data_IF_845960396451
#
_entry.id   IF_845960396451
#
_cell.length_a   1.000
_cell.length_b   1.000
_cell.length_c   1.000
_cell.angle_alpha   90.00
_cell.angle_beta   90.00
_cell.angle_gamma   90.00
#
_symmetry.space_group_name_H-M   'P 1'
#
loop_
_entity.id
_entity.type
_entity.pdbx_description
1 polymer ?
#
# COMPACT_ATOMS: atom_id res chain seq x y z
N UNK A 1 -15.31 -13.48 15.39
CA UNK A 1 -14.79 -12.19 15.09
C UNK A 1 -13.30 -12.40 14.35
N UNK A 2 -13.32 -12.11 13.37
CA UNK A 2 -12.33 -11.47 12.66
C UNK A 2 -12.05 -9.89 12.59
N UNK A 3 -11.06 -9.47 13.69
CA UNK A 3 -10.80 -8.08 13.72
C UNK A 3 -10.48 -7.61 12.43
N UNK A 4 -10.93 -6.72 11.66
CA UNK A 4 -11.07 -5.97 10.82
C UNK A 4 -10.18 -5.46 10.32
N UNK A 5 -9.27 -5.91 8.57
CA UNK A 5 -8.00 -5.43 8.73
C UNK A 5 -8.38 -3.78 8.35
N UNK A 6 -8.02 -2.72 9.47
CA UNK A 6 -8.00 -1.51 9.27
C UNK A 6 -7.40 -0.97 8.22
N UNK A 7 -8.14 -0.86 7.30
CA UNK A 7 -7.35 0.28 6.27
C UNK A 7 -7.94 1.42 6.51
N UNK A 8 -7.12 2.68 7.32
CA UNK A 8 -7.10 4.10 7.50
C UNK A 8 -6.43 4.86 6.89
N UNK A 9 -6.86 6.18 6.63
CA UNK A 9 -5.97 7.05 6.26
C UNK A 9 -5.14 7.52 7.52
N UNK A 10 -3.92 7.67 7.76
CA UNK A 10 -3.58 8.48 8.80
C UNK A 10 -2.84 10.04 8.31
N UNK A 11 -3.57 10.79 8.88
CA UNK A 11 -3.12 12.14 8.69
C UNK A 11 -1.74 12.43 9.41
N UNK A 12 -1.44 12.37 10.51
CA UNK A 12 -0.45 12.49 11.06
C UNK A 12 0.98 12.19 10.47
N UNK A 13 1.12 10.71 9.56
CA UNK A 13 1.84 10.48 8.40
C UNK A 13 1.71 10.76 6.65
N UNK A 14 0.54 10.91 6.94
CA UNK A 14 0.15 11.23 5.16
C UNK A 14 0.06 10.03 4.53
N UNK A 15 -0.52 9.31 4.84
CA UNK A 15 -0.49 7.72 4.29
C UNK A 15 -1.59 6.83 4.36
N UNK A 16 -1.75 6.20 3.96
CA UNK A 16 -2.73 4.94 4.02
C UNK A 16 -2.04 3.85 5.00
N UNK A 17 -2.44 3.30 5.86
CA UNK A 17 -2.16 2.23 6.52
C UNK A 17 -3.01 1.02 6.32
N UNK A 18 -2.40 -0.29 5.99
CA UNK A 18 -3.12 -1.44 6.16
C UNK A 18 -2.40 -2.29 6.49
N UNK A 19 -2.97 -3.45 7.14
CA UNK A 19 -2.41 -5.32 8.03
C UNK A 19 -2.30 -6.07 6.76
N UNK A 20 -0.96 -6.53 6.28
CA UNK A 20 -0.66 -7.20 5.32
C UNK A 20 -1.39 -8.93 5.62
N UNK A 21 -1.76 -9.64 4.89
CA UNK A 21 -2.38 -11.16 5.46
C UNK A 21 -0.99 -12.08 5.92
N UNK A 22 -1.18 -12.18 6.96
CA UNK A 22 0.06 -13.13 7.56
C UNK A 22 1.07 -12.37 8.39
N UNK A 23 0.86 -10.99 8.64
CA UNK A 23 1.53 -9.99 8.85
C UNK A 23 1.05 -9.08 10.45
N UNK A 24 1.58 -8.93 11.01
CA UNK A 24 0.82 -8.45 12.64
C UNK A 24 1.66 -7.17 12.56
N UNK A 25 2.70 -6.52 11.67
CA UNK A 25 2.98 -4.86 11.80
C UNK A 25 2.33 -4.22 10.57
N UNK A 26 1.67 -2.98 10.37
CA UNK A 26 1.15 -2.43 10.02
C UNK A 26 2.61 -1.89 8.47
N UNK A 27 1.67 -2.14 6.75
CA UNK A 27 2.02 -1.46 6.19
C UNK A 27 1.53 0.21 5.87
N UNK A 28 3.18 0.66 5.72
CA UNK A 28 2.06 2.31 5.01
C UNK A 28 2.63 2.40 4.05
N UNK A 29 1.81 3.13 3.08
CA UNK A 29 1.97 3.78 1.85
C UNK A 29 1.50 5.09 1.82
N UNK A 30 2.91 6.18 1.86
CA UNK A 30 2.51 7.60 2.20
C UNK A 30 1.63 8.00 0.57
N UNK A 31 1.05 9.14 0.69
CA UNK A 31 0.48 10.19 -0.32
C UNK A 31 1.71 10.12 -1.43
N UNK A 32 2.82 10.79 -1.10
CA UNK A 32 3.89 10.85 -2.61
C UNK A 32 3.89 9.54 -3.38
N UNK A 33 4.27 8.21 -2.63
CA UNK A 33 3.69 7.34 -3.53
C UNK A 33 3.02 7.10 -4.19
N UNK A 34 1.38 7.33 -4.08
CA UNK A 34 0.13 7.27 -4.57
C UNK A 34 0.56 8.48 -5.49
N UNK A 35 0.95 9.43 -5.28
CA UNK A 35 0.99 10.64 -6.15
C UNK A 35 1.57 10.22 -7.50
N UNK A 36 2.86 9.79 -7.39
CA UNK A 36 3.41 8.69 -8.14
C UNK A 36 2.65 7.92 -9.26
N UNK A 37 2.17 7.11 -8.45
CA UNK A 37 1.45 5.85 -9.48
C UNK A 37 0.44 6.56 -10.21
N UNK A 38 -0.62 7.40 -9.29
CA UNK A 38 -1.94 7.95 -10.29
C UNK A 38 -1.55 9.32 -11.10
N UNK A 39 -0.31 9.65 -10.80
CA UNK A 39 0.18 10.64 -11.66
C UNK A 39 0.72 9.99 -13.28
N UNK A 40 0.83 8.85 -13.48
CA UNK A 40 1.09 8.28 -14.37
C UNK A 40 -0.02 7.65 -15.15
N UNK A 41 -1.16 7.96 -14.27
CA UNK A 41 -2.67 7.39 -15.05
C UNK A 41 -2.78 8.39 -16.08
N UNK A 42 -3.88 7.91 -17.04
CA UNK A 42 -4.20 8.82 -18.10
C UNK A 42 -5.40 10.06 -17.16
N UNK A 43 -5.69 10.00 -16.48
CA UNK A 43 -6.79 10.64 -15.45
C UNK A 43 -6.26 11.47 -14.73
N UNK A 44 -4.90 11.80 -14.34
CA UNK A 44 -3.89 12.64 -14.03
C UNK A 44 -4.96 13.15 -12.36
N UNK A 45 -4.98 11.70 -11.61
CA UNK A 45 -5.35 12.35 -10.28
C UNK A 45 -4.70 12.99 -8.56
N UNK A 46 -5.24 14.44 -8.06
CA UNK A 46 -4.25 14.53 -7.90
C UNK A 46 -4.11 14.21 -6.36
N UNK A 47 -4.56 12.99 -6.12
CA UNK A 47 -3.85 11.91 -4.63
C UNK A 47 -4.25 12.44 -3.71
N UNK A 48 -5.57 12.81 -3.80
CA UNK A 48 -6.05 12.98 -2.24
C UNK A 48 -6.46 11.50 -1.43
N UNK A 49 -6.25 12.25 0.00
CA UNK A 49 -6.76 10.71 0.49
C UNK A 49 -7.72 10.03 0.37
N UNK A 50 -8.69 10.80 -0.24
CA UNK A 50 -10.24 9.02 -0.75
C UNK A 50 -9.63 8.80 -2.22
N UNK A 51 -9.47 9.63 -2.88
CA UNK A 51 -8.44 9.06 -4.10
C UNK A 51 -7.17 7.64 -3.89
N UNK A 52 -6.28 7.83 -2.69
CA UNK A 52 -5.77 6.98 -2.64
C UNK A 52 -6.31 5.60 -1.95
N UNK A 53 -7.30 6.31 -1.09
CA UNK A 53 -8.53 4.47 -0.54
C UNK A 53 -8.89 4.31 -1.68
N UNK A 54 -9.59 4.96 -2.67
CA UNK A 54 -10.08 3.85 -3.59
C UNK A 54 -9.19 3.13 -4.65
N UNK A 55 -8.37 3.88 -5.12
CA UNK A 55 -7.16 3.70 -5.98
C UNK A 55 -6.52 1.86 -4.96
N UNK A 56 -6.08 2.13 -3.68
CA UNK A 56 -5.98 0.87 -3.13
C UNK A 56 -6.96 -0.19 -3.12
N UNK A 57 -8.35 -0.12 -2.68
CA UNK A 57 -9.51 -0.89 -2.70
C UNK A 57 -9.39 -1.60 -4.15
N UNK A 58 -9.12 -0.76 -5.09
CA UNK A 58 -9.61 -1.70 -6.39
C UNK A 58 -8.34 -2.45 -6.99
N UNK A 59 -7.47 -2.08 -6.09
CA UNK A 59 -6.07 -3.29 -6.49
C UNK A 59 -5.30 -3.76 -5.34
N UNK A 60 -6.26 -4.05 -4.21
CA UNK A 60 -5.48 -4.00 -2.72
C UNK A 60 -5.21 -5.88 -3.04
N UNK A 61 -4.89 -6.69 -4.18
CA UNK A 61 -3.86 -8.00 -3.95
C UNK A 61 -2.85 -7.45 -4.59
N UNK A 62 -2.38 -5.59 -4.83
CA UNK A 62 -1.25 -5.88 -5.36
C UNK A 62 -0.26 -5.34 -4.79
N UNK A 63 -0.91 -4.63 -3.54
CA UNK A 63 -0.34 -4.08 -2.39
C UNK A 63 -0.11 -4.89 -1.27
N UNK A 64 -0.72 -6.08 -1.25
CA UNK A 64 -0.59 -7.21 -0.21
C UNK A 64 0.63 -8.06 -1.10
N UNK A 65 1.09 -8.14 -2.13
CA UNK A 65 1.98 -8.75 -2.74
C UNK A 65 3.33 -7.92 -2.61
N UNK A 66 2.90 -6.80 -2.84
CA UNK A 66 4.07 -5.67 -2.66
C UNK A 66 4.43 -5.96 -1.22
N UNK A 67 3.88 -6.08 -0.12
CA UNK A 67 4.23 -5.98 0.87
C UNK A 67 4.74 -7.22 1.30
N UNK A 68 4.35 -8.64 0.75
CA UNK A 68 4.76 -9.61 1.36
C UNK A 68 5.94 -9.78 0.24
N UNK A 69 6.49 -9.63 -0.60
CA UNK A 69 7.29 -9.33 -1.35
C UNK A 69 8.39 -8.34 -0.46
N UNK A 70 8.00 -7.59 -0.09
CA UNK A 70 9.22 -6.89 0.56
C UNK A 70 9.42 -7.43 2.18
N UNK A 71 8.46 -7.46 2.70
CA UNK A 71 8.77 -8.39 4.07
C UNK A 71 9.83 -9.71 3.75
N UNK A 72 9.41 -10.74 2.35
CA UNK A 72 10.59 -11.28 2.32
C UNK A 72 12.00 -11.20 1.73
N UNK A 73 12.13 -9.97 0.83
CA UNK A 73 13.65 -9.76 0.40
C UNK A 73 14.29 -8.69 1.70
N UNK A 74 13.52 -8.42 2.71
CA UNK A 74 14.12 -7.50 3.67
C UNK A 74 14.24 -8.37 4.68
N UNK A 75 13.39 -9.97 4.85
CA UNK A 75 13.82 -10.09 6.14
C UNK A 75 13.20 -9.97 7.28
N UNK A 76 11.85 -9.14 6.91
CA UNK A 76 11.35 -8.30 8.03
C UNK A 76 10.76 -9.32 9.67
N UNK A 77 10.84 -9.12 10.89
CA UNK A 77 10.29 -9.86 11.90
C UNK A 77 8.64 -9.27 11.03
N UNK A 78 7.92 -10.61 11.85
CA UNK A 78 6.24 -10.48 11.73
C UNK A 78 5.25 -9.48 12.18
N UNK A 79 5.95 -8.97 13.32
CA UNK A 79 5.48 -7.61 14.09
C UNK A 79 6.40 -6.24 13.01
N UNK A 80 7.26 -6.37 12.94
CA UNK A 80 7.89 -5.40 12.17
C UNK A 80 6.72 -4.10 11.30
N UNK A 81 6.61 -3.19 11.28
CA UNK A 81 6.16 -2.25 10.89
C UNK A 81 6.94 -1.84 9.01
N UNK A 82 6.00 -1.38 7.97
CA UNK A 82 6.64 -1.83 6.76
C UNK A 82 6.64 0.09 6.18
N UNK A 83 6.97 0.62 5.07
CA UNK A 83 6.31 0.90 4.19
C UNK A 83 6.41 0.72 2.81
N UNK A 84 6.07 0.74 1.69
CA UNK A 84 6.06 0.78 0.19
C UNK A 84 6.25 2.20 -0.35
N UNK A 85 6.87 1.64 -1.46
CA UNK A 85 7.54 2.70 -2.23
C UNK A 85 6.23 2.79 -3.27
N UNK A 86 6.45 3.81 -4.48
CA UNK A 86 5.62 3.65 -5.77
C UNK A 86 6.06 2.49 -6.55
N UNK A 87 7.65 2.35 -6.55
CA UNK A 87 8.38 1.08 -7.15
C UNK A 87 7.60 -0.13 -6.99
N UNK A 88 7.51 -0.43 -5.47
CA UNK A 88 7.56 -1.74 -4.63
C UNK A 88 6.32 -1.86 -5.51
N UNK A 89 4.62 -0.86 -5.47
CA UNK A 89 3.76 -1.25 -5.91
C UNK A 89 3.36 -1.44 -7.25
N UNK A 90 4.28 -0.39 -7.95
CA UNK A 90 4.15 -0.14 -9.38
C UNK A 90 4.46 -1.68 -9.97
N UNK A 91 5.87 -2.42 -9.54
CA UNK A 91 6.01 -4.02 -10.13
C UNK A 91 4.99 -4.86 -9.74
N UNK A 92 4.60 -4.96 -8.46
CA UNK A 92 3.58 -5.47 -8.36
C UNK A 92 2.07 -5.87 -8.88
N UNK A 93 2.12 -4.67 -9.09
CA UNK A 93 0.99 -4.22 -10.30
C UNK A 93 1.29 -4.91 -11.84
N UNK A 94 2.32 -4.63 -12.26
CA UNK A 94 2.85 -4.84 -13.57
C UNK A 94 2.87 -6.77 -13.82
N UNK A 95 2.51 -7.06 -12.47
CA UNK A 95 2.84 -8.64 -12.09
C UNK A 95 1.73 -9.30 -12.60
N UNK A 96 0.57 -8.36 -12.52
CA UNK A 96 -0.65 -9.01 -13.22
C UNK A 96 -0.36 -8.89 -14.41
N UNK A 97 -0.45 -9.45 -15.52
CA UNK A 97 -0.41 -9.25 -17.08
C UNK A 97 -0.54 -11.27 -17.26
#
# INVERSE_FOLDING_TARGET
MADGAETLWRPTIDALVFQPPGHQGFCAVHRLAFRALLGRTPLGRPGTPEECLDFFAAHRPAFERAAAAKIQRRGLDVAASLHLTSRDVARALAEVS
#
